data_IF_583026438477
#
_entry.id   IF_583026438477
#
_cell.length_a   1.000
_cell.length_b   1.000
_cell.length_c   1.000
_cell.angle_alpha   90.00
_cell.angle_beta   90.00
_cell.angle_gamma   90.00
#
_symmetry.space_group_name_H-M   'P 1'
#
loop_
_entity.id
_entity.type
_entity.pdbx_description
1 polymer ?
#
# COMPACT_ATOMS: atom_id res chain seq x y z
N UNK A 1 8.89 10.35 -27.80
CA UNK A 1 9.53 10.70 -26.69
C UNK A 1 9.50 9.78 -25.80
N UNK A 2 10.83 9.22 -25.33
CA UNK A 2 11.53 8.21 -24.70
C UNK A 2 11.44 8.79 -22.81
N UNK A 3 10.38 8.44 -22.49
CA UNK A 3 10.63 8.74 -20.89
C UNK A 3 11.61 7.87 -19.97
N UNK A 4 12.09 8.19 -19.05
CA UNK A 4 13.41 7.42 -18.60
C UNK A 4 13.90 8.05 -16.88
N UNK A 5 13.94 6.30 -16.21
CA UNK A 5 14.38 6.75 -14.91
C UNK A 5 15.72 6.01 -14.66
N UNK A 6 17.08 6.58 -14.83
CA UNK A 6 17.98 6.05 -15.07
C UNK A 6 17.83 5.28 -15.98
N UNK A 7 18.52 3.54 -15.98
CA UNK A 7 18.76 2.67 -17.26
C UNK A 7 16.70 2.28 -17.86
N UNK A 8 16.09 2.50 -16.69
CA UNK A 8 14.96 1.84 -16.72
C UNK A 8 13.76 2.97 -18.11
N UNK A 9 13.17 2.42 -18.91
CA UNK A 9 12.27 3.52 -19.81
C UNK A 9 10.73 2.58 -19.68
N UNK A 10 10.21 3.70 -19.32
CA UNK A 10 8.95 3.88 -19.14
C UNK A 10 8.14 2.65 -20.26
N UNK A 11 7.42 1.85 -20.09
CA UNK A 11 6.39 0.74 -20.83
C UNK A 11 4.89 0.74 -20.98
N UNK A 12 4.88 0.85 -19.66
CA UNK A 12 3.21 1.54 -19.52
C UNK A 12 2.95 2.55 -18.73
N UNK A 13 1.88 3.23 -18.47
CA UNK A 13 1.67 3.83 -17.53
C UNK A 13 -0.12 4.39 -17.76
N UNK A 14 -0.43 3.82 -16.68
CA UNK A 14 -1.90 4.06 -16.49
C UNK A 14 -2.40 5.19 -15.72
N UNK A 15 -3.01 6.17 -16.44
CA UNK A 15 -3.33 7.75 -15.80
C UNK A 15 -4.42 7.54 -15.22
N UNK A 16 -4.97 6.79 -15.06
CA UNK A 16 -6.18 6.71 -14.03
C UNK A 16 -5.37 6.31 -12.67
N UNK A 17 -4.75 5.32 -12.57
CA UNK A 17 -4.48 4.91 -10.96
C UNK A 17 -2.73 5.53 -10.79
N UNK A 18 -1.83 6.61 -11.69
CA UNK A 18 -0.44 6.29 -11.70
C UNK A 18 0.09 5.30 -11.83
N UNK A 19 0.03 4.36 -12.17
CA UNK A 19 0.51 2.85 -11.87
C UNK A 19 1.55 3.05 -13.28
N UNK A 20 3.15 3.00 -12.89
CA UNK A 20 3.68 2.84 -13.89
C UNK A 20 4.64 1.15 -14.14
N UNK A 21 4.75 0.82 -15.32
CA UNK A 21 5.57 -0.41 -15.77
C UNK A 21 6.95 0.28 -16.51
N UNK A 22 8.05 -0.03 -15.56
CA UNK A 22 9.40 0.22 -16.23
C UNK A 22 10.07 -0.81 -16.70
N UNK A 23 10.63 -1.09 -17.91
CA UNK A 23 11.21 -2.07 -18.60
C UNK A 23 13.20 -1.44 -18.30
N UNK A 24 13.70 -2.64 -18.21
CA UNK A 24 15.06 -2.47 -17.88
C UNK A 24 15.84 -3.79 -18.98
N UNK A 25 16.54 -3.85 -19.87
CA UNK A 25 17.13 -4.90 -20.25
C UNK A 25 18.74 -4.78 -19.55
N UNK A 26 19.48 -5.93 -18.98
CA UNK A 26 20.87 -5.90 -18.17
C UNK A 26 21.71 -6.75 -18.83
N UNK A 27 21.25 -6.97 -20.29
CA UNK A 27 22.05 -7.91 -21.46
C UNK A 27 22.10 -9.11 -21.26
N UNK A 28 21.17 -10.05 -20.63
CA UNK A 28 20.79 -11.09 -20.53
C UNK A 28 19.24 -11.53 -20.23
N UNK A 29 18.28 -10.60 -19.27
CA UNK A 29 17.37 -10.65 -19.14
C UNK A 29 15.82 -9.15 -19.88
N UNK A 30 15.09 -9.17 -19.60
CA UNK A 30 13.85 -8.32 -19.79
C UNK A 30 13.45 -8.19 -18.55
N UNK A 31 13.91 -7.36 -17.58
CA UNK A 31 13.11 -6.83 -15.63
C UNK A 31 12.26 -5.76 -16.35
N UNK A 32 11.24 -6.16 -15.12
CA UNK A 32 10.00 -5.16 -15.12
C UNK A 32 9.88 -4.69 -13.54
N UNK A 33 9.80 -3.46 -13.50
CA UNK A 33 9.08 -2.82 -12.20
C UNK A 33 8.26 -2.31 -12.31
N UNK A 34 7.21 -2.77 -11.41
CA UNK A 34 5.53 -2.21 -11.31
C UNK A 34 5.58 -0.87 -10.28
N UNK A 35 5.16 0.25 -10.48
CA UNK A 35 5.52 1.51 -9.06
C UNK A 35 4.25 1.69 -9.31
N UNK A 36 3.54 1.38 -7.89
CA UNK A 36 2.29 2.18 -7.38
C UNK A 36 2.38 3.36 -6.99
N UNK A 37 1.93 4.54 -7.08
CA UNK A 37 1.93 5.79 -6.10
C UNK A 37 0.74 5.27 -5.23
N UNK A 38 1.33 5.59 -3.93
CA UNK A 38 0.24 5.47 -2.48
C UNK A 38 0.36 6.61 -1.38
N UNK A 39 1.18 7.83 -2.01
CA UNK A 39 1.03 9.14 -1.59
C UNK A 39 -0.28 9.40 -1.03
N UNK A 40 -1.38 9.35 -2.34
CA UNK A 40 -3.17 9.59 -1.74
C UNK A 40 -3.63 8.82 -1.34
N UNK A 41 -2.87 7.32 -1.08
CA UNK A 41 -3.78 6.57 0.39
C UNK A 41 -3.15 6.85 1.77
N UNK A 42 -1.95 7.10 1.21
CA UNK A 42 -0.99 7.82 2.48
C UNK A 42 -2.05 9.22 3.11
N UNK A 43 -1.73 9.70 2.51
CA UNK A 43 -2.61 11.13 3.00
C UNK A 43 -3.97 11.34 3.36
N UNK A 44 -4.70 10.58 3.04
CA UNK A 44 -6.19 10.28 3.71
C UNK A 44 -6.02 9.13 4.52
N UNK A 45 -5.21 8.23 4.39
CA UNK A 45 -5.24 7.41 5.93
C UNK A 45 -4.50 8.72 7.09
N UNK A 46 -4.02 9.55 6.86
CA UNK A 46 -2.82 10.12 7.75
C UNK A 46 -4.72 11.08 8.45
N UNK A 47 -5.23 11.80 7.52
CA UNK A 47 -6.64 12.47 7.58
C UNK A 47 -7.55 12.01 8.36
N UNK A 48 -7.68 10.67 7.70
CA UNK A 48 -8.08 9.52 9.05
C UNK A 48 -8.34 9.78 10.23
N UNK A 49 -6.92 9.35 10.30
CA UNK A 49 -6.01 9.01 11.70
C UNK A 49 -6.88 10.42 12.17
N UNK A 50 -6.41 11.64 11.87
CA UNK A 50 -5.93 12.85 12.76
C UNK A 50 -7.79 13.41 13.45
N UNK A 51 -8.24 12.71 12.13
CA UNK A 51 -9.75 12.80 12.48
C UNK A 51 -10.76 11.74 13.37
N UNK A 52 -10.37 10.72 13.43
CA UNK A 52 -10.61 9.44 14.18
C UNK A 52 -11.35 9.60 15.45
N UNK A 53 -10.52 10.46 16.60
CA UNK A 53 -11.40 10.84 17.75
C UNK A 53 -12.33 11.15 17.99
N UNK A 54 -13.02 11.80 17.13
CA UNK A 54 -13.95 13.11 16.30
C UNK A 54 -14.96 11.75 16.15
N UNK A 55 -14.59 11.11 14.96
CA UNK A 55 -15.68 9.93 14.48
C UNK A 55 -16.04 8.72 15.09
N UNK A 56 -15.19 8.43 15.46
CA UNK A 56 -15.39 6.79 16.09
C UNK A 56 -16.59 6.73 17.26
N UNK A 57 -17.87 6.62 16.58
CA UNK A 57 -19.03 6.37 17.27
C UNK A 57 -19.74 5.43 16.57
N UNK A 58 -20.04 3.68 17.10
CA UNK A 58 -20.82 2.78 16.14
C UNK A 58 -19.98 1.61 16.48
N UNK A 59 -20.66 0.47 15.57
CA UNK A 59 -19.95 -0.75 15.70
C UNK A 59 -18.65 -1.27 15.00
N UNK A 60 -18.78 -0.56 13.33
CA UNK A 60 -17.50 -0.49 12.62
C UNK A 60 -16.66 0.28 12.17
N UNK A 61 -15.58 0.40 12.35
CA UNK A 61 -14.44 1.00 11.78
C UNK A 61 -13.39 0.42 11.31
N UNK A 62 -12.98 1.62 10.26
CA UNK A 62 -11.75 1.45 9.09
C UNK A 62 -10.65 1.56 9.94
N UNK A 63 -9.72 0.37 10.15
CA UNK A 63 -8.79 0.19 11.19
C UNK A 63 -7.33 0.68 10.75
N UNK A 64 -7.40 -0.11 8.96
CA UNK A 64 -6.33 0.77 7.84
C UNK A 64 -6.96 0.74 6.50
N UNK A 65 -6.34 1.27 6.03
CA UNK A 65 -6.24 1.06 4.63
C UNK A 65 -4.94 0.60 3.76
N UNK A 66 -4.42 -0.46 2.78
CA UNK A 66 -3.35 -0.88 2.42
C UNK A 66 -3.67 -1.09 0.87
N UNK A 67 -2.46 -0.97 0.41
CA UNK A 67 -2.20 -1.38 -1.11
C UNK A 67 -2.32 -2.72 -1.43
N UNK A 68 -3.40 -2.98 -2.24
CA UNK A 68 -3.72 -4.25 -2.80
C UNK A 68 -2.37 -4.96 -3.01
N UNK A 69 -1.17 -4.49 -3.43
CA UNK A 69 -0.22 -5.71 -3.91
C UNK A 69 0.26 -5.88 -2.16
N UNK A 70 0.84 -4.92 -2.01
CA UNK A 70 1.05 -5.01 -0.56
C UNK A 70 0.44 -6.05 0.55
N UNK A 71 -1.37 -5.70 0.62
CA UNK A 71 -1.72 -6.79 0.88
C UNK A 71 -1.65 -8.49 0.68
N UNK A 72 -1.63 -8.40 -0.18
CA UNK A 72 -1.52 -9.80 -1.11
C UNK A 72 0.09 -10.60 -0.96
N UNK A 73 1.29 -9.53 -1.08
CA UNK A 73 2.50 -9.82 -1.13
C UNK A 73 2.95 -10.15 0.62
N UNK A 74 2.03 -9.28 1.37
CA UNK A 74 2.52 -9.98 2.73
C UNK A 74 2.00 -10.82 3.74
N UNK A 75 1.05 -11.21 2.33
CA UNK A 75 -0.36 -12.33 3.34
C UNK A 75 -1.16 -12.22 3.83
N UNK A 76 -1.64 -10.69 4.27
CA UNK A 76 -2.42 -10.04 4.99
C UNK A 76 -3.95 -10.25 4.71
N UNK A 77 -4.29 -10.42 3.55
CA UNK A 77 -5.59 -10.80 2.69
C UNK A 77 -5.78 -12.49 3.36
N UNK A 78 -4.91 -12.93 3.58
CA UNK A 78 -4.81 -14.89 3.96
C UNK A 78 -5.34 -14.67 5.15
N UNK A 79 -4.39 -14.01 6.12
CA UNK A 79 -4.88 -13.97 7.10
C UNK A 79 -5.66 -13.49 7.95
N UNK A 80 -6.19 -12.58 7.26
CA UNK A 80 -7.77 -11.72 7.37
C UNK A 80 -8.67 -12.61 7.24
N UNK A 81 -8.64 -13.40 5.89
CA UNK A 81 -9.69 -14.34 5.10
C UNK A 81 -9.60 -15.89 6.57
N UNK A 82 -8.82 -15.85 6.96
CA UNK A 82 -8.49 -17.25 8.18
C UNK A 82 -8.75 -16.94 8.82
N UNK A 83 -8.85 -15.39 10.06
CA UNK A 83 -9.37 -15.18 11.16
C UNK A 83 -7.88 -15.30 11.82
N UNK A 84 -6.76 -15.09 11.15
CA UNK A 84 -5.61 -14.95 11.99
C UNK A 84 -5.47 -13.10 12.78
N UNK A 85 -6.36 -13.18 13.38
CA UNK A 85 -6.15 -11.67 13.98
C UNK A 85 -4.38 -11.48 15.05
N UNK A 86 -4.20 -12.42 15.15
CA UNK A 86 -2.76 -12.13 15.64
C UNK A 86 -1.57 -11.44 14.91
N UNK A 87 -1.64 -12.10 13.33
CA UNK A 87 -1.07 -11.51 12.22
C UNK A 87 -1.47 -10.34 11.88
N UNK A 88 -2.69 -9.83 11.41
CA UNK A 88 -3.29 -8.91 11.21
C UNK A 88 -3.02 -7.67 12.08
N UNK A 89 -2.86 -7.70 13.75
CA UNK A 89 -2.52 -7.00 14.47
C UNK A 89 -0.67 -6.98 14.42
N UNK A 90 -0.17 -7.80 14.32
CA UNK A 90 1.41 -7.52 14.48
C UNK A 90 1.34 -7.18 13.06
N UNK A 91 1.07 -7.40 12.04
CA UNK A 91 1.34 -6.44 10.74
C UNK A 91 0.66 -5.46 10.86
N UNK A 92 0.17 -4.73 10.85
CA UNK A 92 -0.43 -3.08 11.53
C UNK A 92 0.09 -2.56 12.53
N UNK A 93 0.90 -2.86 13.75
CA UNK A 93 1.55 -2.68 14.68
C UNK A 93 3.18 -2.39 14.90
N UNK A 94 2.99 -2.85 13.50
CA UNK A 94 4.90 -2.99 13.22
C UNK A 94 4.99 -1.48 12.64
N UNK A 95 6.08 -0.92 13.14
CA UNK A 95 7.12 0.49 12.54
C UNK A 95 6.76 0.82 11.19
N UNK A 96 7.48 -0.36 9.98
CA UNK A 96 7.56 -0.29 9.00
C UNK A 96 5.94 -0.22 8.35
N UNK A 97 4.89 -0.70 8.92
CA UNK A 97 3.43 -0.70 8.32
C UNK A 97 2.31 0.00 8.86
N UNK A 98 3.05 1.25 10.22
CA UNK A 98 2.55 2.28 10.80
C UNK A 98 1.83 3.21 9.98
N UNK A 99 1.79 3.29 8.62
CA UNK A 99 1.73 4.50 8.08
C UNK A 99 0.25 3.81 7.23
N UNK A 100 -0.21 2.74 7.00
CA UNK A 100 -1.38 1.96 6.26
C UNK A 100 -2.48 2.12 7.47
N UNK A 101 -2.23 2.46 8.44
CA UNK A 101 -2.87 2.71 9.71
C UNK A 101 -3.87 4.14 9.65
N UNK A 102 -5.20 3.51 9.91
CA UNK A 102 -6.27 4.97 10.67
C UNK A 102 -6.18 5.22 11.29
N UNK A 103 -5.79 4.16 12.94
CA UNK A 103 -5.98 4.78 14.19
C UNK A 103 -4.60 5.15 14.60
N UNK A 104 -4.53 5.53 15.95
CA UNK A 104 -3.62 5.71 17.05
C UNK A 104 -3.41 4.96 17.55
N UNK A 105 -2.01 4.62 18.48
CA UNK A 105 -2.55 3.81 19.79
C UNK A 105 -2.04 2.06 19.31
N UNK A 106 -2.56 0.82 19.63
CA UNK A 106 -1.89 -0.56 18.87
C UNK A 106 -3.69 -0.99 18.41
N UNK A 107 -3.14 -2.09 17.99
CA UNK A 107 -4.56 -2.70 17.44
C UNK A 107 -4.60 -3.44 17.88
#
# INVERSE_FOLDING_TARGET
>A
MVIRDGAWTLHDHDRVTGRSVWHLFDGEKDVYRVDYPVDNLLSENRETRNSAEKAWRGDWHRVASVPLNIAHASGLVKAHSEGDDRFVKGFLNDGDNRAWRTKEGRL
#
